data_IF_750979761366
#
_entry.id   IF_750979761366
#
_cell.length_a   1.000
_cell.length_b   1.000
_cell.length_c   1.000
_cell.angle_alpha   90.00
_cell.angle_beta   90.00
_cell.angle_gamma   90.00
#
_symmetry.space_group_name_H-M   'P 1'
#
loop_
_entity.id
_entity.type
_entity.pdbx_description
1 polymer ?
#
# COMPACT_ATOMS: atom_id res chain seq x y z
N UNK A 1 -59.57 -9.63 63.86
CA UNK A 1 -60.07 -9.48 62.39
C UNK A 1 -59.43 -8.60 62.21
N UNK A 2 -58.61 -9.53 60.92
CA UNK A 2 -57.45 -9.24 60.40
C UNK A 2 -57.53 -7.96 59.50
N UNK A 3 -56.93 -7.10 59.46
CA UNK A 3 -56.42 -6.16 58.24
C UNK A 3 -55.28 -6.78 57.30
N UNK A 4 -55.34 -6.77 55.75
CA UNK A 4 -54.89 -7.29 54.82
C UNK A 4 -54.38 -6.03 54.32
N UNK A 5 -53.02 -5.62 54.73
CA UNK A 5 -52.25 -4.81 53.86
C UNK A 5 -52.02 -5.51 52.17
N UNK A 6 -52.41 -4.91 51.36
CA UNK A 6 -52.67 -4.40 49.75
C UNK A 6 -50.88 -4.39 49.49
N UNK A 7 -49.58 -5.10 49.32
CA UNK A 7 -48.65 -4.86 48.88
C UNK A 7 -48.78 -4.38 46.93
N UNK A 8 -48.29 -3.86 46.18
CA UNK A 8 -48.73 -3.95 44.93
C UNK A 8 -47.26 -4.46 44.75
N UNK A 9 -47.05 -5.80 44.05
CA UNK A 9 -46.16 -6.39 43.56
C UNK A 9 -46.09 -5.71 42.19
N UNK A 10 -44.96 -5.05 42.00
CA UNK A 10 -44.56 -4.46 40.64
C UNK A 10 -44.10 -5.79 40.05
N UNK A 11 -44.97 -5.48 38.74
CA UNK A 11 -44.18 -6.87 37.80
C UNK A 11 -43.00 -6.56 37.03
N UNK A 12 -42.00 -7.40 36.48
CA UNK A 12 -40.53 -7.43 36.42
C UNK A 12 -40.80 -7.09 34.95
N UNK A 13 -41.38 -7.12 34.07
CA UNK A 13 -42.06 -6.78 32.43
C UNK A 13 -41.61 -5.27 32.32
N UNK A 14 -41.64 -3.96 33.65
CA UNK A 14 -41.38 -2.45 33.76
C UNK A 14 -40.15 -2.17 33.76
N UNK A 15 -39.26 -3.25 34.77
CA UNK A 15 -37.73 -3.30 35.04
C UNK A 15 -37.15 -3.51 33.69
N UNK A 16 -37.20 -4.66 33.39
CA UNK A 16 -36.29 -5.21 31.74
C UNK A 16 -36.69 -4.37 30.58
N UNK A 17 -37.94 -3.35 30.27
CA UNK A 17 -37.85 -2.50 29.26
C UNK A 17 -37.88 -1.56 29.59
N UNK A 18 -37.40 -0.29 30.84
CA UNK A 18 -36.07 0.37 31.37
C UNK A 18 -34.64 -0.24 31.17
N UNK A 19 -34.37 -1.30 30.80
CA UNK A 19 -32.94 -1.54 31.03
C UNK A 19 -32.68 -1.94 29.62
N UNK A 20 -33.50 -2.16 28.39
CA UNK A 20 -33.46 -2.46 27.25
C UNK A 20 -33.50 -0.82 26.40
N UNK A 21 -34.67 0.11 27.12
CA UNK A 21 -34.23 1.61 26.31
C UNK A 21 -33.00 1.87 27.29
N UNK A 22 -32.28 1.78 28.21
CA UNK A 22 -31.42 2.75 28.38
C UNK A 22 -30.06 1.69 27.62
N UNK A 23 -30.18 0.71 27.36
CA UNK A 23 -29.01 0.08 26.17
C UNK A 23 -29.21 0.47 25.00
N UNK A 24 -30.11 0.42 24.26
CA UNK A 24 -30.58 1.35 23.02
C UNK A 24 -30.10 2.94 22.75
N UNK A 25 -30.45 3.10 23.80
CA UNK A 25 -29.41 4.82 23.90
C UNK A 25 -27.90 4.76 24.07
N UNK A 26 -27.53 4.22 24.38
CA UNK A 26 -26.00 3.69 24.68
C UNK A 26 -25.02 3.05 23.24
N UNK A 27 -26.10 2.55 23.06
CA UNK A 27 -25.73 2.02 21.35
C UNK A 27 -26.02 3.05 20.02
N UNK A 28 -26.90 3.95 20.30
CA UNK A 28 -26.96 5.02 19.54
C UNK A 28 -26.20 6.35 19.37
N UNK A 29 -24.83 5.99 20.17
CA UNK A 29 -24.17 7.50 20.13
C UNK A 29 -22.73 6.64 19.83
N UNK A 30 -22.54 5.51 19.58
CA UNK A 30 -21.29 5.00 19.25
C UNK A 30 -21.59 4.70 17.76
N UNK A 31 -21.75 5.84 17.13
CA UNK A 31 -21.50 6.28 15.46
C UNK A 31 -19.76 7.01 15.64
N UNK A 32 -19.12 5.99 15.42
CA UNK A 32 -17.47 6.48 15.39
C UNK A 32 -17.70 7.82 14.37
N UNK A 33 -17.53 8.99 14.66
CA UNK A 33 -17.17 9.89 13.99
C UNK A 33 -16.25 9.16 12.67
N UNK A 34 -16.97 9.02 11.68
CA UNK A 34 -16.42 8.88 10.53
C UNK A 34 -15.79 10.52 10.02
N UNK A 35 -14.10 9.77 10.71
CA UNK A 35 -13.31 11.04 10.55
C UNK A 35 -13.34 11.13 9.35
N UNK A 36 -14.04 12.45 8.49
CA UNK A 36 -14.00 12.99 7.11
C UNK A 36 -12.17 13.36 6.93
N UNK A 37 -11.42 11.75 6.93
CA UNK A 37 -10.39 12.32 6.67
C UNK A 37 -10.77 12.12 4.92
N UNK A 38 -10.89 13.75 4.18
CA UNK A 38 -10.83 14.30 3.15
C UNK A 38 -9.37 14.18 2.75
N UNK A 39 -8.65 12.47 2.25
CA UNK A 39 -7.66 11.97 2.14
C UNK A 39 -7.62 11.92 0.49
N UNK A 40 -7.22 13.01 -0.46
CA UNK A 40 -7.03 13.00 -1.66
C UNK A 40 -8.67 13.41 -2.38
N UNK A 41 -9.07 13.44 -3.35
CA UNK A 41 -10.03 13.51 -4.31
C UNK A 41 -9.77 11.30 -4.89
N UNK A 42 -10.60 10.62 -4.59
CA UNK A 42 -10.98 9.56 -5.13
C UNK A 42 -9.90 9.37 -6.80
N UNK A 43 -10.14 9.88 -7.15
CA UNK A 43 -10.19 10.29 -8.63
C UNK A 43 -9.04 10.98 -9.59
N UNK A 44 -8.03 11.43 -8.62
CA UNK A 44 -6.82 12.33 -9.36
C UNK A 44 -5.87 11.77 -8.64
N UNK A 45 -4.52 11.37 -9.30
CA UNK A 45 -3.47 10.90 -8.76
C UNK A 45 -2.79 9.70 -9.12
N UNK A 46 -1.31 9.47 -8.97
CA UNK A 46 -0.32 8.07 -9.42
C UNK A 46 -0.29 7.63 -7.97
N UNK A 47 -0.84 6.50 -6.81
CA UNK A 47 -0.37 6.36 -5.99
C UNK A 47 1.53 5.70 -6.04
N UNK A 48 2.33 5.87 -5.78
CA UNK A 48 3.63 5.17 -5.91
C UNK A 48 3.84 4.16 -4.79
N UNK A 49 4.63 3.21 -5.08
CA UNK A 49 4.84 2.37 -3.78
C UNK A 49 6.29 1.82 -4.37
N UNK A 50 7.11 2.33 -3.29
CA UNK A 50 8.67 2.26 -3.21
C UNK A 50 9.31 1.43 -2.71
N UNK A 51 9.82 0.24 -3.19
CA UNK A 51 10.34 -1.14 -2.92
C UNK A 51 11.86 -0.83 -2.86
N UNK A 52 12.88 -1.51 -2.04
CA UNK A 52 14.55 -1.27 -2.52
C UNK A 52 14.89 -3.31 -2.56
N UNK A 53 14.96 -3.66 -1.30
CA UNK A 53 15.70 -5.21 -1.09
C UNK A 53 14.42 -6.01 -1.52
N UNK A 54 14.37 -7.54 -2.07
CA UNK A 54 13.77 -8.42 -2.25
C UNK A 54 14.33 -9.95 -1.39
N UNK A 55 13.61 -10.51 -0.63
CA UNK A 55 14.03 -11.40 0.36
C UNK A 55 15.85 -11.60 0.34
N UNK A 56 15.90 -10.88 1.03
CA UNK A 56 17.23 -10.28 2.30
C UNK A 56 17.22 -11.16 3.37
N UNK A 57 18.17 -11.64 4.44
CA UNK A 57 17.65 -11.58 5.34
C UNK A 57 18.33 -10.74 6.34
N UNK A 58 18.72 -9.49 5.86
CA UNK A 58 18.94 -8.54 6.42
C UNK A 58 18.41 -7.30 6.16
N UNK A 59 18.51 -5.84 6.97
CA UNK A 59 17.87 -4.64 6.93
C UNK A 59 16.01 -4.90 6.54
N UNK A 60 15.73 -5.07 7.95
CA UNK A 60 14.17 -5.35 7.59
C UNK A 60 13.16 -4.11 7.37
N UNK A 61 14.02 -3.02 7.52
CA UNK A 61 13.09 -2.01 6.79
C UNK A 61 13.32 -1.47 5.35
N UNK A 62 13.74 -2.29 4.48
CA UNK A 62 14.03 -1.79 3.46
C UNK A 62 13.80 -3.11 2.81
N UNK A 63 13.41 -4.74 3.00
CA UNK A 63 13.55 -5.61 2.85
C UNK A 63 12.12 -5.98 2.48
N UNK A 64 11.54 -7.14 1.38
CA UNK A 64 10.90 -7.36 1.51
C UNK A 64 10.43 -8.80 0.98
N UNK A 65 9.78 -9.76 1.77
CA UNK A 65 9.92 -11.14 1.22
C UNK A 65 9.11 -10.96 -0.06
N UNK A 66 9.65 -11.63 -0.94
CA UNK A 66 8.64 -12.20 -2.08
C UNK A 66 7.55 -12.87 -1.74
N UNK A 67 7.15 -13.54 -1.62
CA UNK A 67 5.54 -13.65 -0.78
C UNK A 67 4.37 -12.62 -0.85
N UNK A 68 5.25 -11.91 -0.33
CA UNK A 68 3.92 -10.63 0.27
C UNK A 68 4.53 -9.83 -0.64
N UNK A 69 5.66 -9.54 -1.50
CA UNK A 69 5.47 -8.59 -2.61
C UNK A 69 4.59 -9.13 -3.77
N UNK A 70 4.53 -10.22 -4.05
CA UNK A 70 3.27 -11.00 -4.93
C UNK A 70 1.97 -10.68 -4.44
N UNK A 71 1.99 -10.90 -3.26
CA UNK A 71 0.34 -10.81 -2.63
C UNK A 71 -0.24 -9.58 -2.40
N UNK A 72 0.90 -8.59 -2.58
CA UNK A 72 0.56 -7.01 -2.63
C UNK A 72 0.33 -6.57 -4.38
N UNK A 73 0.90 -7.30 -5.06
CA UNK A 73 0.49 -7.31 -6.61
C UNK A 73 -0.70 -7.74 -6.74
N UNK A 74 -1.69 -9.01 -6.35
CA UNK A 74 -2.58 -9.41 -6.24
C UNK A 74 -3.45 -8.32 -5.94
N UNK A 75 -3.59 -8.05 -4.37
CA UNK A 75 -4.35 -7.25 -3.68
C UNK A 75 -4.42 -6.29 -4.72
N UNK A 76 -3.88 -5.46 -5.35
CA UNK A 76 -4.00 -4.02 -6.50
C UNK A 76 -4.73 -4.31 -7.27
N UNK A 77 -4.40 -6.06 -8.22
CA UNK A 77 -5.39 -6.37 -9.69
C UNK A 77 -6.84 -6.15 -8.68
N UNK A 78 -6.86 -7.07 -7.52
CA UNK A 78 -8.20 -7.30 -7.42
C UNK A 78 -9.49 -6.24 -6.87
N UNK A 79 -8.14 -4.93 -6.57
CA UNK A 79 -8.84 -3.67 -6.14
C UNK A 79 -9.14 -2.66 -7.23
N UNK A 80 -8.85 -3.68 -8.72
CA UNK A 80 -8.93 -2.95 -9.72
C UNK A 80 -8.23 -1.26 -10.15
N UNK A 81 -6.69 -1.75 -9.26
CA UNK A 81 -6.07 -0.28 -9.74
C UNK A 81 -4.90 -0.92 -10.90
N UNK A 82 -4.57 0.06 -11.79
CA UNK A 82 -3.30 -0.13 -13.03
C UNK A 82 -2.32 -0.02 -12.86
N UNK A 83 -1.56 -0.49 -12.94
CA UNK A 83 0.26 -0.20 -12.78
C UNK A 83 0.37 0.64 -14.46
N UNK A 84 0.53 1.89 -13.69
CA UNK A 84 1.25 2.90 -14.38
C UNK A 84 2.22 2.80 -15.00
N UNK A 85 2.35 3.03 -16.45
CA UNK A 85 3.35 2.83 -17.75
C UNK A 85 3.96 4.65 -17.22
N UNK A 86 5.51 4.44 -16.67
CA UNK A 86 6.04 5.79 -16.01
C UNK A 86 6.16 6.43 -17.69
N UNK A 87 6.16 5.96 -18.92
CA UNK A 87 6.81 6.37 -20.63
C UNK A 87 5.44 7.65 -20.96
N UNK A 88 4.78 7.96 -19.93
CA UNK A 88 3.44 8.98 -20.21
C UNK A 88 3.17 9.61 -19.03
N UNK A 89 4.03 9.74 -18.37
CA UNK A 89 4.03 10.25 -17.02
C UNK A 89 3.62 11.91 -17.38
N UNK A 90 4.48 12.60 -18.05
CA UNK A 90 3.96 14.30 -18.51
C UNK A 90 2.71 13.92 -19.21
N UNK A 91 2.59 13.75 -19.99
CA UNK A 91 1.11 13.42 -20.95
C UNK A 91 0.00 13.07 -19.98
N UNK A 92 0.35 12.69 -19.00
CA UNK A 92 -1.31 11.84 -18.41
C UNK A 92 -1.43 12.51 -16.99
N UNK A 93 0.04 13.22 -16.78
CA UNK A 93 -0.46 14.22 -15.40
C UNK A 93 -1.29 14.76 -14.84
N UNK A 94 -1.79 15.73 -16.36
CA UNK A 94 -2.51 17.02 -16.52
C UNK A 94 -4.06 16.33 -17.21
N UNK A 95 -3.95 14.94 -17.36
CA UNK A 95 -5.72 14.01 -17.86
C UNK A 95 -6.22 13.78 -16.31
N UNK A 96 -7.31 14.62 -16.29
CA UNK A 96 -8.73 14.11 -15.54
C UNK A 96 -8.89 12.63 -15.35
N UNK A 97 -8.65 11.93 -15.59
CA UNK A 97 -9.39 10.22 -15.27
C UNK A 97 -9.40 9.80 -14.05
N UNK A 98 -10.65 9.24 -13.83
CA UNK A 98 -11.12 8.81 -12.81
C UNK A 98 -10.57 7.08 -12.91
N UNK A 99 -9.32 7.10 -13.30
CA UNK A 99 -8.74 5.42 -13.01
C UNK A 99 -7.45 5.26 -11.69
N UNK A 100 -7.87 4.96 -11.06
CA UNK A 100 -6.69 3.88 -9.69
C UNK A 100 -5.55 3.84 -10.42
N UNK A 101 -4.23 4.15 -10.06
CA UNK A 101 -3.18 4.16 -10.66
C UNK A 101 -2.23 4.12 -9.44
N UNK A 102 -1.65 2.67 -9.82
CA UNK A 102 -0.20 2.59 -9.48
C UNK A 102 1.45 2.61 -9.57
N UNK A 103 2.39 3.02 -9.74
CA UNK A 103 3.83 3.25 -10.09
C UNK A 103 4.31 2.44 -8.96
N UNK A 104 5.00 1.28 -9.35
CA UNK A 104 6.39 0.52 -9.07
C UNK A 104 7.81 1.56 -8.94
N UNK A 105 8.31 1.59 -7.97
CA UNK A 105 10.13 1.72 -8.13
C UNK A 105 10.28 1.35 -6.87
N UNK A 106 11.49 1.14 -7.33
CA UNK A 106 12.53 -0.05 -6.99
C UNK A 106 14.03 1.04 -6.79
N UNK A 107 14.52 0.96 -5.61
CA UNK A 107 15.76 2.29 -5.73
C UNK A 107 16.79 1.68 -5.25
N UNK A 108 17.56 1.82 -5.45
CA UNK A 108 19.01 1.54 -4.95
C UNK A 108 20.00 0.74 -6.37
N UNK A 109 19.11 -0.02 -6.68
CA UNK A 109 19.65 -1.05 -7.47
C UNK A 109 20.14 -2.29 -6.53
N UNK A 110 19.83 -2.84 -6.05
CA UNK A 110 20.43 -4.08 -4.94
C UNK A 110 20.12 -4.55 -5.92
N UNK A 111 21.31 -6.21 -5.58
CA UNK A 111 21.56 -7.58 -6.78
C UNK A 111 19.67 -8.46 -6.45
N UNK A 112 19.54 -8.23 -5.35
CA UNK A 112 18.12 -8.97 -4.92
C UNK A 112 17.14 -8.49 -5.70
N UNK A 113 17.01 -7.75 -5.50
CA UNK A 113 15.75 -6.89 -6.71
C UNK A 113 15.95 -7.83 -8.40
N UNK A 114 16.93 -8.30 -8.99
CA UNK A 114 17.95 -8.57 -9.99
C UNK A 114 16.97 -9.77 -10.03
N UNK A 115 17.67 -10.78 -8.98
CA UNK A 115 17.49 -11.80 -8.44
C UNK A 115 16.08 -12.32 -8.05
N UNK A 116 15.27 -11.58 -7.66
CA UNK A 116 14.13 -12.47 -7.13
C UNK A 116 12.82 -11.41 -7.78
N UNK A 117 12.96 -10.28 -7.54
CA UNK A 117 11.76 -9.27 -8.05
C UNK A 117 11.30 -8.87 -9.74
N UNK A 118 12.73 -8.59 -10.50
CA UNK A 118 12.63 -8.85 -11.83
C UNK A 118 12.00 -9.86 -12.23
N UNK A 119 12.44 -11.02 -12.51
CA UNK A 119 12.12 -12.03 -13.14
C UNK A 119 10.43 -12.35 -13.02
N UNK A 120 10.41 -11.51 -12.02
CA UNK A 120 8.42 -11.65 -11.69
C UNK A 120 7.61 -10.87 -12.62
N UNK A 121 7.97 -9.12 -12.37
CA UNK A 121 7.78 -8.14 -13.09
C UNK A 121 7.83 -8.25 -14.59
N UNK A 122 8.65 -9.23 -14.90
CA UNK A 122 9.05 -9.29 -16.20
C UNK A 122 7.98 -10.31 -16.72
N UNK A 123 7.56 -11.49 -16.15
CA UNK A 123 7.03 -12.80 -16.70
C UNK A 123 5.43 -12.01 -16.32
N UNK A 124 5.26 -10.71 -15.60
CA UNK A 124 4.16 -10.35 -15.57
C UNK A 124 3.55 -9.25 -16.37
N UNK A 125 4.59 -8.90 -16.83
CA UNK A 125 4.32 -7.12 -17.80
C UNK A 125 3.98 -6.38 -17.06
N UNK A 126 4.72 -5.88 -15.21
CA UNK A 126 4.32 -5.34 -14.58
C UNK A 126 5.35 -4.19 -14.88
N UNK A 127 4.94 -2.34 -15.48
CA UNK A 127 6.33 -1.76 -15.45
C UNK A 127 6.28 -0.97 -13.87
N UNK A 128 7.57 -0.30 -13.79
CA UNK A 128 8.19 -0.20 -13.04
C UNK A 128 9.45 1.16 -12.93
N UNK A 129 9.62 1.69 -12.42
CA UNK A 129 10.94 2.59 -12.76
C UNK A 129 12.07 1.92 -11.59
N UNK A 130 13.45 1.83 -12.27
CA UNK A 130 14.76 0.78 -11.62
C UNK A 130 15.38 2.56 -11.31
N UNK A 131 15.37 3.28 -9.71
CA UNK A 131 16.17 4.36 -9.48
C UNK A 131 17.75 3.87 -9.07
N UNK A 132 18.80 4.35 -9.86
CA UNK A 132 20.04 3.74 -9.77
C UNK A 132 20.79 4.79 -8.78
N UNK A 133 21.73 4.17 -7.57
CA UNK A 133 22.33 5.24 -7.50
C UNK A 133 24.04 4.70 -7.93
N UNK A 134 24.76 5.37 -8.74
CA UNK A 134 25.51 4.81 -10.07
C UNK A 134 27.00 4.40 -9.10
N UNK A 135 27.32 6.03 -7.98
CA UNK A 135 28.28 4.96 -6.98
C UNK A 135 28.26 3.21 -6.30
N UNK A 136 27.29 2.92 -6.31
CA UNK A 136 26.66 1.50 -5.72
C UNK A 136 27.35 0.62 -6.78
N UNK A 137 26.91 0.26 -8.06
CA UNK A 137 26.82 -0.21 -9.05
C UNK A 137 28.28 -1.37 -9.13
N UNK A 138 27.74 -2.22 -9.13
CA UNK A 138 28.66 -3.21 -9.23
C UNK A 138 30.41 -3.50 -7.90
N UNK A 139 29.36 -3.19 -6.87
CA UNK A 139 29.78 -3.09 -5.66
C UNK A 139 29.26 -4.45 -4.80
N UNK A 140 29.63 -5.33 -4.16
CA UNK A 140 29.18 -6.30 -3.60
C UNK A 140 27.16 -5.92 -3.08
N UNK A 141 26.23 -6.55 -3.63
CA UNK A 141 25.10 -6.62 -3.08
C UNK A 141 24.29 -5.28 -3.89
N UNK A 142 24.70 -5.69 -4.83
CA UNK A 142 24.27 -4.29 -6.26
C UNK A 142 24.57 -4.74 -7.29
N UNK A 143 23.79 -4.24 -8.08
CA UNK A 143 23.80 -4.79 -9.30
C UNK A 143 24.63 -4.35 -10.28
N UNK A 144 25.32 -4.87 -11.33
CA UNK A 144 26.31 -4.90 -12.33
C UNK A 144 25.91 -3.95 -13.40
N UNK A 145 26.32 -2.67 -13.93
CA UNK A 145 26.07 -2.29 -15.05
C UNK A 145 25.59 -3.40 -16.64
N UNK A 146 25.97 -4.69 -16.65
CA UNK A 146 25.14 -5.57 -17.64
C UNK A 146 24.02 -5.63 -17.49
N UNK A 147 23.90 -6.02 -16.03
CA UNK A 147 22.59 -6.17 -15.27
C UNK A 147 21.44 -5.04 -15.58
N UNK A 148 21.86 -4.00 -15.53
CA UNK A 148 21.02 -2.80 -15.83
C UNK A 148 20.59 -2.79 -17.10
N UNK A 149 21.58 -2.73 -17.91
CA UNK A 149 21.21 -3.31 -19.29
C UNK A 149 20.31 -4.06 -19.42
N UNK A 150 20.70 -5.15 -19.05
CA UNK A 150 19.32 -6.15 -19.36
C UNK A 150 18.05 -5.68 -18.88
N UNK A 151 18.25 -5.25 -17.76
CA UNK A 151 16.69 -4.98 -17.52
C UNK A 151 16.11 -3.66 -18.63
N UNK A 152 17.04 -2.71 -18.71
CA UNK A 152 16.75 -1.33 -19.51
C UNK A 152 15.71 -2.13 -20.55
N UNK A 153 16.47 -3.24 -21.59
CA UNK A 153 16.01 -3.67 -22.46
C UNK A 153 14.21 -4.20 -22.83
N UNK A 154 13.70 -4.17 -21.34
CA UNK A 154 12.42 -4.91 -21.85
C UNK A 154 11.40 -3.56 -21.32
N UNK A 155 10.64 -3.54 -21.93
CA UNK A 155 9.40 -2.50 -22.62
C UNK A 155 8.80 -1.99 -21.57
N UNK A 156 8.80 -2.68 -20.25
CA UNK A 156 7.75 -2.30 -19.13
C UNK A 156 9.03 -1.87 -18.29
N UNK A 157 10.23 -1.75 -18.27
CA UNK A 157 11.46 -1.53 -16.82
C UNK A 157 11.88 0.19 -17.51
N UNK A 158 11.74 0.83 -16.88
CA UNK A 158 12.11 2.10 -16.91
C UNK A 158 13.32 2.52 -15.92
N UNK A 159 14.41 3.06 -16.56
CA UNK A 159 15.53 3.45 -15.61
C UNK A 159 15.53 5.18 -15.22
N UNK A 160 15.66 5.06 -13.83
CA UNK A 160 15.87 6.51 -13.81
C UNK A 160 17.11 6.54 -12.69
N UNK A 161 17.51 7.91 -12.28
CA UNK A 161 18.47 8.28 -11.17
C UNK A 161 18.32 8.63 -10.04
N UNK A 162 19.01 8.11 -9.16
CA UNK A 162 19.13 8.28 -7.29
C UNK A 162 20.35 8.52 -6.72
N UNK A 163 21.11 9.62 -8.03
CA UNK A 163 22.39 10.35 -7.24
C UNK A 163 23.44 9.54 -7.79
N UNK A 164 24.89 10.16 -7.00
CA UNK A 164 25.56 9.15 -7.49
C UNK A 164 26.17 8.87 -5.95
N UNK A 165 26.17 9.16 -5.06
CA UNK A 165 26.32 8.79 -4.28
C UNK A 165 25.97 8.37 -2.62
N UNK A 166 24.43 8.98 -2.64
CA UNK A 166 23.06 8.50 -2.57
C UNK A 166 23.08 9.43 -1.07
N UNK A 167 23.94 10.34 -1.17
CA UNK A 167 24.21 11.58 0.02
C UNK A 167 22.57 12.21 0.07
N UNK A 168 22.51 12.81 1.50
CA UNK A 168 21.44 13.42 2.01
C UNK A 168 21.71 15.13 1.45
N UNK A 169 20.56 15.55 0.35
CA UNK A 169 20.70 16.30 -0.29
C UNK A 169 20.13 17.59 0.70
N UNK A 170 21.07 18.41 1.55
CA UNK A 170 20.65 19.33 2.20
C UNK A 170 21.15 21.35 2.09
#
# INVERSE_FOLDING_TARGET
LLSMSNKKILSPAASTIKLFIILFLFISESKAEENNIKYYSKDKGILSLMYHRFDENKYPSTNIKMSVFKDQINIIKDLNYKFYNPENLEKNFNKEKSEKKILITIDDGFSSFYENAWPYLKEKKIPFILFISTEAVGKKGYMSWDQIKEVEKVPTAFIGNHSHSHDYLV
#
